data_IF_761041108829
#
_entry.id   IF_761041108829
#
_cell.length_a   1.000
_cell.length_b   1.000
_cell.length_c   1.000
_cell.angle_alpha   90.00
_cell.angle_beta   90.00
_cell.angle_gamma   90.00
#
_symmetry.space_group_name_H-M   'P 1'
#
loop_
_entity.id
_entity.type
_entity.pdbx_description
1 polymer ?
#
# COMPACT_ATOMS: atom_id res chain seq x y z
N UNK A 1 -22.98 4.51 3.04
CA UNK A 1 -22.24 3.88 4.06
C UNK A 1 -22.16 4.95 5.47
N UNK A 2 -21.44 4.75 6.63
CA UNK A 2 -21.48 5.16 7.59
C UNK A 2 -19.75 5.38 8.09
N UNK A 3 -19.05 6.26 8.25
CA UNK A 3 -18.11 6.91 8.89
C UNK A 3 -18.41 6.80 9.86
N UNK A 4 -16.93 6.86 10.89
CA UNK A 4 -16.44 6.50 12.11
C UNK A 4 -15.11 7.22 11.85
N UNK A 5 -15.38 8.77 12.63
CA UNK A 5 -13.94 9.96 12.45
C UNK A 5 -13.68 8.95 13.99
N UNK A 6 -12.13 8.77 14.13
CA UNK A 6 -11.21 8.36 15.56
C UNK A 6 -10.11 9.81 15.41
N UNK A 7 -10.41 10.49 16.53
CA UNK A 7 -9.70 12.02 16.32
C UNK A 7 -7.99 11.60 16.93
N UNK A 8 -7.92 10.80 17.90
CA UNK A 8 -6.64 9.95 18.48
C UNK A 8 -6.68 8.64 18.51
N UNK A 9 -5.01 8.29 17.86
CA UNK A 9 -5.16 6.69 17.82
C UNK A 9 -5.22 6.03 19.75
N UNK A 10 -6.61 5.65 19.46
CA UNK A 10 -6.53 4.76 21.01
C UNK A 10 -6.99 3.40 20.33
N UNK A 11 -6.18 2.54 20.92
CA UNK A 11 -6.59 1.02 20.15
C UNK A 11 -7.39 0.46 21.03
N UNK A 12 -7.86 0.08 22.28
CA UNK A 12 -9.09 0.07 23.09
C UNK A 12 -10.08 0.52 22.10
N UNK A 13 -9.83 1.66 22.12
CA UNK A 13 -11.34 2.58 21.44
C UNK A 13 -11.77 1.99 19.65
N UNK A 14 -10.81 1.64 19.22
CA UNK A 14 -10.58 1.23 17.82
C UNK A 14 -11.56 -0.38 17.91
N UNK A 15 -11.28 -1.03 18.84
CA UNK A 15 -11.69 -2.50 18.81
C UNK A 15 -12.99 -2.43 19.43
N UNK A 16 -13.83 -1.17 20.51
CA UNK A 16 -15.07 -0.84 20.83
C UNK A 16 -15.57 -0.33 19.68
N UNK A 17 -15.29 0.29 18.75
CA UNK A 17 -15.78 0.92 17.63
C UNK A 17 -16.13 -0.08 16.65
N UNK A 18 -15.49 -1.07 16.34
CA UNK A 18 -15.54 -1.91 15.59
C UNK A 18 -16.62 -2.50 15.72
N UNK A 19 -17.08 -3.79 16.93
CA UNK A 19 -17.87 -4.40 17.61
C UNK A 19 -19.17 -3.29 17.44
N UNK A 20 -19.39 -2.26 18.30
CA UNK A 20 -20.48 -1.34 18.54
C UNK A 20 -21.19 -0.78 17.17
N UNK A 21 -20.35 -0.72 16.31
CA UNK A 21 -20.57 -0.22 14.47
C UNK A 21 -20.37 -1.15 13.55
N UNK A 22 -20.00 -2.37 13.89
CA UNK A 22 -19.89 -3.60 13.25
C UNK A 22 -19.26 -2.85 11.61
N UNK A 23 -17.88 -2.41 12.34
CA UNK A 23 -16.94 -1.35 11.24
C UNK A 23 -16.40 -2.92 10.11
N UNK A 24 -16.41 -2.84 8.87
CA UNK A 24 -16.32 -4.09 7.36
C UNK A 24 -14.43 -3.38 7.34
N UNK A 25 -14.34 -2.15 7.24
CA UNK A 25 -13.76 -1.69 6.80
C UNK A 25 -12.87 -0.08 7.25
N UNK A 26 -11.40 -0.32 7.29
CA UNK A 26 -10.77 1.31 7.95
C UNK A 26 -9.31 1.35 7.29
N UNK A 27 -8.80 2.72 7.80
CA UNK A 27 -7.72 2.99 6.35
C UNK A 27 -7.26 3.68 8.20
N UNK A 28 -5.42 2.85 8.00
CA UNK A 28 -4.60 3.12 8.96
C UNK A 28 -3.04 3.11 8.41
N UNK A 29 -2.53 4.08 9.09
CA UNK A 29 -0.36 4.04 8.80
C UNK A 29 -0.53 2.79 9.31
N UNK A 30 0.77 2.40 8.61
CA UNK A 30 1.78 1.16 9.54
C UNK A 30 1.66 1.29 10.70
N UNK A 31 2.14 2.50 11.69
CA UNK A 31 2.21 2.32 12.86
C UNK A 31 1.39 2.20 13.31
N UNK A 32 -0.50 2.35 12.88
CA UNK A 32 -1.47 2.17 13.61
C UNK A 32 -1.87 0.41 13.53
N UNK A 33 -1.36 -0.30 12.47
CA UNK A 33 -1.23 -1.80 12.41
C UNK A 33 0.01 -1.81 13.50
N UNK A 34 0.60 -1.62 13.75
CA UNK A 34 1.68 -1.98 14.42
C UNK A 34 0.91 -1.90 15.65
N UNK A 35 0.48 -0.66 16.31
CA UNK A 35 -0.14 -0.64 17.31
C UNK A 35 -1.20 -1.81 17.84
N UNK A 36 -1.96 -2.36 16.76
CA UNK A 36 -2.93 -2.71 16.98
C UNK A 36 -2.36 -4.54 17.37
N UNK A 37 -1.46 -4.69 16.24
CA UNK A 37 -0.69 -5.95 16.43
C UNK A 37 0.06 -6.20 17.64
N UNK A 38 0.52 -5.11 17.97
CA UNK A 38 1.25 -5.55 19.42
C UNK A 38 0.44 -4.79 21.02
N UNK A 39 -1.16 -4.73 20.45
CA UNK A 39 -1.58 -4.12 21.61
C UNK A 39 -1.46 -4.90 22.79
N UNK A 40 -1.89 -5.30 24.32
CA UNK A 40 -2.18 -5.93 25.33
C UNK A 40 -3.61 -7.09 25.32
N UNK A 41 -3.47 -8.22 25.33
CA UNK A 41 -4.60 -8.45 25.51
C UNK A 41 -5.89 -8.27 26.14
N UNK A 42 -5.74 -7.63 26.77
CA UNK A 42 -6.83 -6.81 26.96
C UNK A 42 -7.31 -5.88 26.79
N UNK A 43 -6.79 -5.02 25.84
CA UNK A 43 -7.36 -4.63 25.17
C UNK A 43 -8.07 -4.67 23.30
N UNK A 44 -7.40 -5.87 23.73
CA UNK A 44 -8.06 -6.66 22.05
C UNK A 44 -9.24 -7.12 22.31
N UNK A 45 -10.08 -7.13 21.25
CA UNK A 45 -11.54 -8.04 21.51
C UNK A 45 -11.44 -9.21 20.07
N UNK A 46 -12.10 -10.06 20.54
CA UNK A 46 -12.10 -10.84 19.09
C UNK A 46 -13.18 -10.29 18.28
N UNK A 47 -12.82 -10.24 16.75
CA UNK A 47 -13.68 -9.63 15.70
C UNK A 47 -14.86 -10.50 15.35
N UNK A 48 -15.96 -10.23 15.48
CA UNK A 48 -17.40 -11.19 15.06
C UNK A 48 -16.79 -11.21 13.82
N UNK A 49 -16.47 -10.24 12.61
CA UNK A 49 -16.40 -10.30 11.23
C UNK A 49 -15.09 -9.98 10.67
N UNK A 50 -14.49 -10.54 9.56
CA UNK A 50 -13.46 -10.25 9.27
C UNK A 50 -13.46 -8.61 9.10
N UNK A 51 -12.51 -7.74 9.59
CA UNK A 51 -12.11 -6.23 8.96
C UNK A 51 -11.11 -6.10 7.88
N UNK A 52 -11.67 -5.45 6.81
CA UNK A 52 -10.60 -5.03 5.90
C UNK A 52 -9.64 -3.49 5.73
N UNK A 53 -8.71 -3.77 5.90
CA UNK A 53 -7.79 -2.51 6.34
C UNK A 53 -7.06 -2.20 5.34
N UNK A 54 -6.86 -1.01 4.69
CA UNK A 54 -6.25 -0.42 4.08
C UNK A 54 -5.18 0.57 4.38
N UNK A 55 -3.95 0.17 3.97
CA UNK A 55 -2.51 0.44 4.70
C UNK A 55 -1.94 1.50 3.62
N UNK A 56 -1.21 2.76 3.46
CA UNK A 56 -0.50 3.29 2.55
C UNK A 56 0.87 3.93 3.94
N UNK A 57 1.96 4.43 2.86
CA UNK A 57 2.93 5.68 3.29
C UNK A 57 4.30 5.17 3.35
N UNK A 58 4.15 3.75 3.85
CA UNK A 58 5.07 2.79 3.75
C UNK A 58 5.15 1.03 3.85
N UNK A 59 5.62 0.13 3.34
CA UNK A 59 5.67 -1.29 3.44
C UNK A 59 5.11 -1.64 4.51
N UNK A 60 4.28 -1.86 4.96
CA UNK A 60 4.05 -2.92 6.25
C UNK A 60 5.21 -3.81 6.97
N UNK A 61 5.77 -4.15 7.55
CA UNK A 61 6.67 -5.48 8.20
C UNK A 61 6.01 -6.86 8.07
N UNK A 62 6.35 -7.60 7.53
CA UNK A 62 5.83 -9.14 6.88
C UNK A 62 4.99 -9.57 8.22
N UNK A 63 6.12 -9.11 9.62
CA UNK A 63 5.56 -9.70 11.00
C UNK A 63 4.31 -8.99 11.44
N UNK A 64 4.40 -7.91 10.98
CA UNK A 64 2.61 -6.96 11.64
C UNK A 64 1.77 -7.77 10.49
N UNK A 65 1.63 -7.84 9.34
CA UNK A 65 0.81 -8.37 8.10
C UNK A 65 0.00 -9.47 9.43
N UNK A 66 1.03 -10.56 9.51
CA UNK A 66 1.07 -12.30 10.32
C UNK A 66 0.27 -11.65 11.02
N UNK A 67 0.20 -10.71 11.93
CA UNK A 67 -0.11 -10.56 13.48
C UNK A 67 -1.47 -9.84 13.30
N UNK A 68 -1.47 -9.11 12.62
CA UNK A 68 -3.26 -8.48 11.76
C UNK A 68 -4.20 -9.55 11.38
N UNK A 69 -3.28 -10.37 10.45
CA UNK A 69 -4.70 -11.93 10.42
C UNK A 69 -4.80 -12.60 11.36
N UNK A 70 -3.79 -12.83 12.38
CA UNK A 70 -4.32 -13.64 12.79
C UNK A 70 -5.33 -13.53 14.11
N UNK A 71 -5.32 -11.62 14.21
CA UNK A 71 -6.54 -11.06 14.95
C UNK A 71 -7.75 -10.82 14.37
N UNK A 72 -7.52 -11.38 12.58
CA UNK A 72 -8.87 -11.20 12.19
C UNK A 72 -9.20 -10.15 11.10
N UNK A 73 -7.83 -9.64 11.27
CA UNK A 73 -7.42 -8.28 9.99
C UNK A 73 -7.00 -8.80 8.73
N UNK A 74 -8.09 -8.64 7.58
CA UNK A 74 -7.21 -8.21 6.10
C UNK A 74 -6.91 -7.30 6.03
N UNK A 75 -5.55 -7.58 5.76
CA UNK A 75 -4.85 -6.04 5.28
C UNK A 75 -4.64 -5.81 3.46
N UNK A 76 -4.80 -4.70 3.16
CA UNK A 76 -4.42 -4.27 1.94
C UNK A 76 -3.28 -3.70 1.72
N UNK A 77 -2.20 -3.85 1.21
CA UNK A 77 -1.08 -2.29 1.25
C UNK A 77 -1.36 -1.84 -0.19
N UNK A 78 -1.34 -0.53 -0.06
CA UNK A 78 -1.34 0.30 -1.44
C UNK A 78 -0.62 1.68 -1.80
N UNK A 79 0.14 1.72 -2.70
CA UNK A 79 0.93 3.08 -3.04
C UNK A 79 0.53 3.78 -4.02
N UNK A 80 0.68 5.12 -3.33
CA UNK A 80 0.66 6.09 -4.07
C UNK A 80 0.87 7.52 -3.47
N UNK A 81 1.25 8.56 -4.30
CA UNK A 81 1.92 9.95 -3.23
C UNK A 81 0.92 11.05 -2.85
N UNK A 82 1.26 12.03 -2.96
CA UNK A 82 0.14 12.92 -2.75
C UNK A 82 0.11 13.67 -4.20
N UNK A 83 1.40 13.56 -4.43
CA UNK A 83 1.28 14.02 -6.63
C UNK A 83 0.72 12.61 -7.46
N UNK A 84 0.34 11.76 -6.95
CA UNK A 84 -0.93 11.18 -7.86
C UNK A 84 -2.04 11.02 -7.37
N UNK A 85 -2.64 12.35 -6.55
CA UNK A 85 -4.28 12.24 -6.02
C UNK A 85 -4.50 11.06 -5.03
N UNK A 86 -3.43 9.81 -4.40
CA UNK A 86 -3.38 8.81 -3.98
C UNK A 86 -3.44 7.79 -4.62
N UNK A 87 -3.86 6.74 -4.19
CA UNK A 87 -2.74 4.96 -4.34
C UNK A 87 -3.39 5.14 -5.94
N UNK A 88 -2.15 4.44 -6.74
CA UNK A 88 -2.06 4.18 -8.14
C UNK A 88 -1.87 2.83 -8.08
N UNK A 89 -1.11 2.05 -7.49
CA UNK A 89 -1.40 0.56 -7.20
C UNK A 89 -1.88 -0.15 -5.98
N UNK A 90 -2.09 -0.99 -5.76
CA UNK A 90 -2.31 -2.11 -4.88
C UNK A 90 -1.68 -3.44 -4.69
N UNK A 91 -1.95 -3.68 -3.84
CA UNK A 91 -1.65 -5.58 -3.53
C UNK A 91 -2.68 -6.34 -3.54
N UNK A 92 -2.93 -6.91 -4.96
CA UNK A 92 -4.03 -7.85 -5.08
C UNK A 92 -3.78 -9.16 -4.31
N UNK A 93 -4.90 -9.61 -4.28
CA UNK A 93 -4.29 -11.14 -3.84
C UNK A 93 -4.86 -11.96 -5.11
N UNK A 94 -3.72 -13.00 -5.29
CA UNK A 94 -3.96 -14.10 -6.19
C UNK A 94 -4.70 -15.40 -5.68
N UNK A 95 -5.46 -15.95 -6.00
CA UNK A 95 -5.91 -17.04 -5.19
C UNK A 95 -4.68 -18.10 -5.71
N UNK A 96 -3.77 -18.62 -6.83
CA UNK A 96 -2.84 -19.17 -6.71
C UNK A 96 -1.83 -19.03 -5.29
N UNK A 97 -1.77 -17.88 -4.56
CA UNK A 97 -0.93 -17.97 -3.47
C UNK A 97 -1.85 -18.53 -1.84
N UNK A 98 -3.19 -18.89 -2.29
CA UNK A 98 -3.27 -19.46 -1.05
C UNK A 98 -2.98 -20.69 -0.82
N UNK A 99 -2.12 -21.24 -1.39
CA UNK A 99 -1.23 -22.45 -1.06
C UNK A 99 0.01 -22.48 -0.62
N UNK A 100 0.66 -21.08 -0.43
CA UNK A 100 1.85 -20.94 0.21
C UNK A 100 1.54 -20.47 1.74
N UNK A 101 3.01 -20.71 2.47
CA UNK A 101 2.92 -20.78 3.86
C UNK A 101 2.62 -19.23 4.06
N UNK A 102 2.15 -18.83 5.60
CA UNK A 102 1.64 -17.58 5.71
C UNK A 102 3.31 -16.72 6.07
N UNK A 103 4.42 -17.00 6.02
CA UNK A 103 5.52 -16.17 5.83
C UNK A 103 5.49 -15.40 4.59
N UNK A 104 5.13 -16.34 3.31
CA UNK A 104 5.31 -16.30 1.95
C UNK A 104 3.61 -15.08 1.85
N UNK A 105 2.81 -15.78 1.90
CA UNK A 105 1.47 -14.38 2.11
C UNK A 105 1.74 -13.46 2.70
N UNK A 106 2.47 -13.71 3.61
CA UNK A 106 3.09 -11.91 4.48
C UNK A 106 3.90 -11.01 3.66
N UNK A 107 4.98 -11.91 3.33
CA UNK A 107 6.24 -11.15 2.50
C UNK A 107 5.09 -10.71 0.92
N UNK A 108 4.37 -11.53 0.03
CA UNK A 108 3.89 -10.81 -0.79
C UNK A 108 3.02 -9.48 -0.02
N UNK A 109 2.23 -9.86 0.30
CA UNK A 109 1.08 -8.49 1.26
C UNK A 109 1.99 -7.67 1.44
N UNK A 110 3.24 -7.32 1.50
CA UNK A 110 3.70 -5.98 1.68
C UNK A 110 4.28 -5.41 0.53
N UNK A 111 3.89 -5.89 -0.99
CA UNK A 111 4.34 -5.18 -2.37
C UNK A 111 3.25 -4.19 -2.55
N UNK A 112 3.73 -2.95 -3.32
CA UNK A 112 2.98 -2.46 -4.13
C UNK A 112 2.44 -3.05 -4.84
N UNK A 113 2.26 -3.85 -5.60
CA UNK A 113 1.71 -4.64 -5.88
C UNK A 113 1.62 -4.05 -7.74
N UNK A 114 0.43 -4.23 -8.44
CA UNK A 114 0.15 -3.68 -9.47
C UNK A 114 -1.08 -2.62 -9.38
N UNK A 115 -0.95 -2.01 -10.71
CA UNK A 115 -1.60 -0.82 -10.76
C UNK A 115 -3.43 -0.85 -11.08
N UNK A 116 -3.90 -0.07 -10.35
CA UNK A 116 -5.39 0.03 -10.42
C UNK A 116 -5.64 0.39 -11.93
N UNK A 117 -7.36 -0.04 -12.54
CA UNK A 117 -7.66 0.28 -14.07
C UNK A 117 -7.67 1.75 -14.34
N UNK A 118 -7.64 2.51 -12.98
CA UNK A 118 -7.69 3.95 -13.42
C UNK A 118 -6.84 4.45 -13.94
N UNK A 119 -5.45 3.91 -13.55
CA UNK A 119 -4.48 4.25 -13.86
C UNK A 119 -3.19 3.68 -15.21
N UNK A 120 -2.98 4.69 -16.03
CA UNK A 120 -2.86 4.28 -17.28
C UNK A 120 -1.71 3.60 -16.96
N UNK A 121 -0.55 4.21 -16.71
CA UNK A 121 1.13 2.60 -16.36
C UNK A 121 1.37 3.20 -15.17
N UNK A 122 1.97 2.02 -14.62
CA UNK A 122 2.69 2.09 -13.34
C UNK A 122 3.99 1.11 -13.63
N UNK A 123 4.96 1.67 -14.11
CA UNK A 123 6.29 1.24 -14.65
C UNK A 123 7.44 1.29 -13.70
N UNK A 124 8.34 -0.01 -13.54
CA UNK A 124 9.67 0.19 -12.81
C UNK A 124 10.61 0.60 -14.30
N UNK A 125 11.02 1.95 -14.22
CA UNK A 125 12.14 1.69 -15.19
C UNK A 125 13.35 2.06 -14.77
N UNK A 126 14.53 2.48 -16.21
CA UNK A 126 15.98 2.83 -16.19
C UNK A 126 15.69 4.46 -16.01
N UNK A 127 16.15 4.82 -15.05
CA UNK A 127 16.02 6.78 -15.61
C UNK A 127 16.92 7.44 -15.82
N UNK A 128 18.14 6.79 -16.60
CA UNK A 128 18.42 7.21 -17.55
C UNK A 128 18.47 7.13 -19.06
N UNK A 129 17.26 5.81 -19.43
CA UNK A 129 16.98 5.34 -20.69
C UNK A 129 15.41 5.12 -20.86
N UNK A 130 14.88 5.34 -19.73
CA UNK A 130 13.02 4.94 -19.79
C UNK A 130 13.10 3.62 -20.33
N UNK A 131 13.79 2.83 -20.36
CA UNK A 131 13.64 1.27 -20.69
C UNK A 131 13.48 0.75 -18.84
N UNK A 132 11.84 -0.01 -19.81
CA UNK A 132 12.16 -1.26 -18.10
C UNK A 132 12.80 -2.14 -18.51
N UNK A 133 12.96 -2.20 -16.75
CA UNK A 133 14.20 -3.22 -16.49
C UNK A 133 13.17 -5.03 -16.05
N UNK A 134 14.44 -5.89 -16.27
CA UNK A 134 13.85 -7.06 -16.13
C UNK A 134 12.81 -7.51 -15.60
N UNK A 135 12.06 -7.89 -15.80
CA UNK A 135 10.91 -8.73 -14.39
C UNK A 135 11.50 -9.90 -13.78
N UNK A 136 12.67 -9.66 -12.99
CA UNK A 136 13.24 -10.69 -12.24
C UNK A 136 13.40 -10.60 -10.82
N UNK A 137 12.71 -9.67 -10.26
CA UNK A 137 12.90 -9.49 -9.03
C UNK A 137 13.63 -8.86 -8.37
N UNK A 138 15.00 -8.14 -9.06
CA UNK A 138 16.49 -8.23 -8.72
C UNK A 138 16.89 -7.11 -9.35
N UNK A 139 16.44 -6.56 -10.60
CA UNK A 139 16.72 -5.59 -11.14
C UNK A 139 16.08 -4.28 -11.07
N UNK A 140 16.97 -3.07 -10.00
CA UNK A 140 15.97 -2.26 -9.29
C UNK A 140 16.28 -1.11 -10.81
N UNK A 141 15.24 -0.37 -10.64
CA UNK A 141 14.89 1.26 -11.39
C UNK A 141 14.01 1.53 -10.30
N UNK A 142 13.42 3.18 -11.03
CA UNK A 142 12.84 3.82 -10.69
C UNK A 142 11.28 3.76 -10.59
N UNK A 143 10.46 3.92 -10.12
CA UNK A 143 8.50 3.51 -9.94
C UNK A 143 8.67 4.43 -11.11
N UNK A 144 7.96 4.82 -12.33
CA UNK A 144 7.62 5.64 -12.92
C UNK A 144 6.24 5.45 -13.16
N UNK A 145 5.31 6.82 -13.47
CA UNK A 145 3.56 6.60 -13.42
C UNK A 145 3.21 7.48 -14.66
N UNK A 146 2.47 7.23 -15.30
CA UNK A 146 1.16 7.86 -16.08
C UNK A 146 -0.46 7.69 -15.71
N UNK A 147 -0.81 8.64 -15.33
CA UNK A 147 -2.26 8.56 -14.75
C UNK A 147 -3.07 10.35 -14.98
N UNK A 148 -4.07 10.59 -15.01
CA UNK A 148 -4.83 11.31 -14.83
C UNK A 148 -4.84 11.87 -13.89
N UNK A 149 -4.52 11.30 -12.95
CA UNK A 149 -4.45 11.65 -11.69
C UNK A 149 -3.80 12.41 -10.84
N UNK A 150 -1.93 12.36 -11.47
CA UNK A 150 -0.52 13.06 -11.47
C UNK A 150 -0.87 14.29 -11.39
N UNK A 151 -0.55 14.60 -10.31
CA UNK A 151 -0.97 16.54 -10.35
C UNK A 151 -0.09 16.97 -11.74
N UNK A 152 -0.19 18.59 -11.76
CA UNK A 152 -0.11 19.07 -12.66
C UNK A 152 1.55 19.71 -12.48
N UNK A 153 1.98 19.90 -11.49
CA UNK A 153 3.00 20.34 -10.85
C UNK A 153 3.05 20.91 -9.03
N UNK A 154 4.21 21.47 -8.49
CA UNK A 154 4.06 21.83 -7.70
C UNK A 154 3.72 23.38 -8.20
N UNK A 155 3.22 24.05 -6.54
CA UNK A 155 2.84 25.25 -6.61
C UNK A 155 3.36 26.52 -6.75
N UNK A 156 3.68 27.31 -7.73
CA UNK A 156 4.64 27.94 -7.50
C UNK A 156 6.41 27.84 -7.73
N UNK A 157 6.47 26.77 -8.16
CA UNK A 157 7.48 26.10 -8.68
C UNK A 157 8.08 24.78 -9.51
N UNK A 158 8.26 26.04 -10.39
CA UNK A 158 7.90 25.26 -11.91
C UNK A 158 9.51 24.20 -11.81
N UNK A 159 10.45 24.84 -11.16
CA UNK A 159 11.85 23.93 -11.82
C UNK A 159 12.02 22.31 -10.70
N UNK A 160 10.85 22.39 -9.61
CA UNK A 160 11.09 21.21 -8.92
C UNK A 160 9.90 20.23 -9.91
N UNK A 161 9.09 20.69 -10.62
CA UNK A 161 7.85 20.33 -11.22
C UNK A 161 8.77 19.41 -12.58
N UNK A 162 10.19 20.24 -13.27
CA UNK A 162 10.55 20.28 -14.55
C UNK A 162 11.45 18.66 -14.06
N UNK A 163 12.11 18.90 -12.97
CA UNK A 163 12.95 17.38 -12.47
C UNK A 163 12.23 16.31 -12.51
N UNK A 164 10.68 16.60 -11.85
CA UNK A 164 9.90 15.03 -11.71
C UNK A 164 8.92 14.60 -12.91
N UNK A 165 8.80 15.66 -13.69
CA UNK A 165 7.81 15.59 -14.96
C UNK A 165 8.80 15.14 -16.37
N UNK A 166 9.15 14.20 -16.81
CA UNK A 166 10.07 14.48 -17.65
C UNK A 166 9.61 13.23 -18.57
N UNK A 167 10.05 13.40 -19.90
CA UNK A 167 9.80 12.62 -21.44
C UNK A 167 8.05 11.68 -21.12
N UNK A 168 7.06 12.58 -20.62
CA UNK A 168 5.52 11.73 -20.23
C UNK A 168 5.90 11.06 -19.41
N UNK A 169 6.62 11.21 -17.99
CA UNK A 169 6.67 10.48 -17.25
C UNK A 169 6.87 11.10 -15.69
N UNK A 170 5.94 10.65 -14.98
CA UNK A 170 5.94 11.56 -13.01
C UNK A 170 7.09 10.34 -12.47
N UNK A 171 8.24 11.09 -12.19
CA UNK A 171 9.56 10.04 -11.84
C UNK A 171 9.08 10.28 -9.98
N UNK A 172 8.81 9.18 -9.30
CA UNK A 172 8.27 9.17 -7.75
C UNK A 172 9.71 9.35 -7.36
N UNK A 173 10.66 9.14 -7.77
CA UNK A 173 12.00 8.90 -6.34
C UNK A 173 11.87 8.00 -5.93
N UNK A 174 10.78 6.84 -6.23
CA UNK A 174 11.16 5.39 -5.03
C UNK A 174 12.08 4.27 -5.97
N UNK A 175 12.80 3.94 -5.66
CA UNK A 175 13.27 2.22 -6.18
C UNK A 175 12.89 1.07 -6.01
N UNK A 176 12.49 0.62 -6.98
CA UNK A 176 11.28 -0.97 -7.21
C UNK A 176 12.36 -1.97 -8.46
N UNK A 177 11.67 -3.14 -7.47
CA UNK A 177 11.85 -4.38 -8.65
C UNK A 177 10.40 -5.15 -9.30
N UNK A 178 10.67 -5.22 -10.31
CA UNK A 178 9.40 -5.43 -11.00
C UNK A 178 9.31 -6.99 -11.21
N UNK A 179 8.59 -7.86 -10.70
CA UNK A 179 8.39 -9.50 -10.38
C UNK A 179 7.65 -9.83 -11.45
N UNK A 180 8.36 -11.37 -11.74
CA UNK A 180 7.30 -11.97 -13.80
C UNK A 180 5.96 -11.85 -13.68
N UNK A 181 5.35 -11.76 -12.30
CA UNK A 181 3.85 -11.54 -12.29
C UNK A 181 3.38 -9.88 -12.89
N UNK A 182 4.72 -9.00 -12.52
CA UNK A 182 4.40 -7.37 -12.79
C UNK A 182 4.20 -6.85 -11.46
N UNK A 183 4.13 -7.73 -10.34
CA UNK A 183 4.21 -7.19 -9.05
C UNK A 183 5.49 -6.49 -9.08
N UNK A 184 5.17 -4.92 -8.09
CA UNK A 184 6.21 -4.15 -7.92
C UNK A 184 6.48 -4.57 -6.63
N UNK A 185 7.54 -3.97 -5.91
CA UNK A 185 8.42 -4.12 -4.87
C UNK A 185 9.43 -3.07 -4.95
N UNK A 186 9.54 -2.39 -3.97
CA UNK A 186 10.11 -1.18 -2.62
C UNK A 186 11.18 -2.04 -1.93
#
# INVERSE_FOLDING_TARGET
GRTICLRNIDIKKIFELIDKYNITHFGGAPIVLNMIANAPQNEQKSLKNKVYVMTAGAPPPSSILKKMQSLGFEVMHVYGLTETYGHISHCAWNESWDNYNEDKKSEIKSFQGVRYPHTEEVAVLDPKNYKPVPKDGKTMGEIMIRSNTVMKGYYKNSDATKKIMNNGWFHSGDLAVMHPDGYVKI
#
